data_IF_312962242663
#
_entry.id   IF_312962242663
#
_cell.length_a   1.000
_cell.length_b   1.000
_cell.length_c   1.000
_cell.angle_alpha   90.00
_cell.angle_beta   90.00
_cell.angle_gamma   90.00
#
_symmetry.space_group_name_H-M   'P 1'
#
loop_
_entity.id
_entity.type
_entity.pdbx_description
1 polymer ?
#
# COMPACT_ATOMS: atom_id res chain seq x y z
N UNK A 1 11.20 11.76 0.84
CA UNK A 1 10.07 11.26 0.89
C UNK A 1 9.64 10.69 -0.83
N UNK A 2 10.02 9.35 -1.08
CA UNK A 2 9.48 9.39 -2.57
C UNK A 2 8.06 8.28 -2.26
N UNK A 3 7.31 8.95 -3.42
CA UNK A 3 5.99 8.80 -3.55
C UNK A 3 5.56 8.30 -5.05
N UNK A 4 4.57 6.67 -5.07
CA UNK A 4 4.44 6.19 -6.29
C UNK A 4 3.27 7.02 -6.26
N UNK A 5 3.19 7.50 -7.89
CA UNK A 5 2.11 8.21 -8.32
C UNK A 5 1.13 7.87 -9.80
N UNK A 6 -0.18 7.64 -9.22
CA UNK A 6 -0.97 7.50 -10.28
C UNK A 6 -1.07 8.47 -11.44
N UNK A 7 -1.64 7.78 -12.80
CA UNK A 7 -1.71 9.26 -13.72
C UNK A 7 -3.54 9.21 -13.93
N UNK A 8 -4.10 8.36 -13.47
CA UNK A 8 -5.14 8.96 -12.83
C UNK A 8 -5.59 9.64 -12.18
N UNK A 9 -6.76 10.28 -12.72
CA UNK A 9 -6.84 11.53 -11.68
C UNK A 9 -8.22 11.10 -11.00
N UNK A 10 -8.40 11.26 -9.95
CA UNK A 10 -9.62 11.19 -9.13
C UNK A 10 -9.98 12.06 -7.75
N UNK A 11 -11.19 12.22 -7.92
CA UNK A 11 -11.25 12.97 -6.54
C UNK A 11 -10.88 12.75 -5.39
N UNK A 12 -10.72 11.21 -4.94
CA UNK A 12 -10.95 10.94 -3.62
C UNK A 12 -9.30 10.15 -3.08
N UNK A 13 -8.39 10.73 -4.50
CA UNK A 13 -7.04 9.76 -4.07
C UNK A 13 -6.35 10.68 -3.19
N UNK A 14 -5.30 9.50 -2.63
CA UNK A 14 -4.56 10.11 -1.37
C UNK A 14 -3.42 9.46 -1.44
N UNK A 15 -2.63 10.13 -0.46
CA UNK A 15 -1.16 9.35 -0.43
C UNK A 15 -0.88 8.60 0.72
N UNK A 16 -0.84 7.42 0.79
CA UNK A 16 -0.70 6.35 1.98
C UNK A 16 1.02 5.99 1.79
N UNK A 17 1.35 5.83 2.85
CA UNK A 17 2.60 5.48 3.56
C UNK A 17 2.74 3.94 3.84
N UNK A 18 3.38 3.30 2.77
CA UNK A 18 3.29 1.80 2.78
C UNK A 18 3.52 1.43 3.97
N UNK A 19 4.23 1.41 4.99
CA UNK A 19 4.61 1.12 6.70
C UNK A 19 2.55 0.80 6.58
N UNK A 20 1.85 1.33 6.88
CA UNK A 20 0.57 1.74 7.55
C UNK A 20 -0.15 0.38 6.89
N UNK A 21 -0.48 0.64 5.71
CA UNK A 21 -1.11 -0.81 4.94
C UNK A 21 -0.79 -1.90 5.16
N UNK A 22 -1.77 -2.68 5.16
CA UNK A 22 -2.00 -4.23 5.52
C UNK A 22 -2.17 -4.82 3.84
N UNK A 23 -1.33 -5.27 3.59
CA UNK A 23 -1.60 -6.18 1.80
C UNK A 23 -0.65 -7.25 2.17
N UNK A 24 -0.59 -8.41 0.75
CA UNK A 24 -0.38 -9.74 0.67
C UNK A 24 0.90 -9.33 -0.02
N UNK A 25 2.29 -9.90 1.47
CA UNK A 25 3.43 -9.41 1.14
C UNK A 25 4.19 -11.02 0.54
N UNK A 26 3.55 -11.91 0.31
CA UNK A 26 3.77 -12.92 -0.73
C UNK A 26 3.64 -12.47 -2.13
N UNK A 27 2.89 -11.45 -2.23
CA UNK A 27 2.39 -11.34 -3.64
C UNK A 27 3.66 -11.39 -4.08
N UNK A 28 3.95 -11.65 -6.07
CA UNK A 28 4.89 -11.43 -7.09
C UNK A 28 4.91 -10.04 -7.53
N UNK A 29 5.55 -9.02 -7.17
CA UNK A 29 6.05 -7.69 -7.72
C UNK A 29 5.64 -7.53 -8.90
N UNK A 30 5.13 -6.35 -9.39
CA UNK A 30 4.43 -5.82 -10.84
C UNK A 30 5.60 -5.64 -11.49
N UNK A 31 5.73 -6.63 -12.88
CA UNK A 31 6.84 -6.28 -13.61
C UNK A 31 6.75 -4.61 -13.96
N UNK A 32 5.37 -4.55 -14.53
CA UNK A 32 5.09 -2.90 -15.19
C UNK A 32 6.05 -1.85 -14.30
N UNK A 33 5.66 -2.09 -13.19
CA UNK A 33 6.12 -1.24 -12.01
C UNK A 33 8.00 -1.14 -12.00
N UNK A 34 8.35 -2.57 -11.76
CA UNK A 34 9.82 -2.64 -11.56
C UNK A 34 10.75 -1.90 -12.97
N UNK A 35 10.21 -2.53 -14.20
CA UNK A 35 10.39 -1.56 -15.28
C UNK A 35 10.59 -0.15 -15.43
N UNK A 36 10.05 0.29 -14.89
CA UNK A 36 10.03 1.50 -14.66
C UNK A 36 8.78 2.68 -15.47
N UNK A 37 7.64 1.59 -15.56
CA UNK A 37 6.02 1.80 -16.07
C UNK A 37 5.43 2.63 -14.62
N UNK A 38 4.92 3.91 -14.72
CA UNK A 38 4.62 4.66 -14.14
C UNK A 38 2.86 4.11 -13.74
N UNK A 39 2.27 3.74 -12.12
CA UNK A 39 1.35 3.43 -12.19
C UNK A 39 0.11 4.28 -12.64
N UNK A 40 -0.87 3.44 -13.11
CA UNK A 40 -1.79 3.74 -14.26
C UNK A 40 -3.12 4.11 -13.19
N UNK A 41 -3.42 3.54 -12.51
CA UNK A 41 -4.59 3.23 -10.90
C UNK A 41 -3.76 4.04 -9.88
N UNK A 42 -4.93 4.51 -8.94
CA UNK A 42 -4.02 4.61 -7.88
C UNK A 42 -4.34 2.94 -7.25
N UNK A 43 -3.91 2.46 -6.41
CA UNK A 43 -4.42 1.80 -5.44
C UNK A 43 -5.79 1.72 -4.45
N UNK A 44 -6.95 0.12 -4.94
CA UNK A 44 -7.41 0.51 -3.97
C UNK A 44 -7.42 -0.03 -2.65
N UNK A 45 -8.09 0.65 -1.68
CA UNK A 45 -7.46 0.57 0.17
C UNK A 45 -9.39 0.74 0.43
N UNK A 46 -9.59 -0.25 1.45
CA UNK A 46 -10.27 -0.26 2.82
C UNK A 46 -10.06 0.00 3.96
N UNK A 47 -10.86 1.15 4.78
CA UNK A 47 -10.30 1.57 5.47
C UNK A 47 -11.34 0.83 6.66
N UNK A 48 -10.25 0.03 7.77
CA UNK A 48 -11.17 -0.29 8.90
C UNK A 48 -11.73 0.53 10.22
N UNK A 49 -11.55 -0.24 11.47
CA UNK A 49 -11.63 0.37 12.59
C UNK A 49 -9.91 -0.50 13.08
N UNK A 50 -9.90 0.29 13.74
CA UNK A 50 -8.47 -0.34 14.49
C UNK A 50 -8.37 -1.70 14.28
N UNK A 51 -6.81 -2.22 13.67
CA UNK A 51 -7.41 -3.71 13.18
C UNK A 51 -5.52 -3.90 13.69
N UNK A 52 -5.45 -4.93 14.70
CA UNK A 52 -4.27 -5.55 15.19
C UNK A 52 -3.86 -6.59 14.52
N UNK A 53 -2.06 -5.86 14.15
CA UNK A 53 -1.80 -6.74 13.01
C UNK A 53 -0.24 -7.37 14.15
N UNK A 54 -0.12 -8.60 13.72
CA UNK A 54 0.82 -9.62 14.72
C UNK A 54 2.06 -8.51 14.04
N UNK A 55 2.68 -8.07 14.72
CA UNK A 55 4.62 -7.90 14.87
C UNK A 55 5.72 -8.38 14.79
N UNK A 56 5.94 -9.57 14.34
CA UNK A 56 7.00 -11.02 14.41
C UNK A 56 8.03 -10.15 14.80
N UNK A 57 8.70 -10.85 15.47
CA UNK A 57 9.99 -10.85 16.58
C UNK A 57 10.09 -9.53 17.10
N UNK A 58 9.11 -8.68 17.30
CA UNK A 58 8.74 -7.85 18.14
C UNK A 58 8.87 -8.63 19.69
N UNK A 59 9.63 -8.31 20.80
CA UNK A 59 9.44 -8.18 22.04
C UNK A 59 8.28 -7.35 23.20
N UNK A 60 7.86 -7.91 23.75
CA UNK A 60 6.59 -6.76 24.28
C UNK A 60 5.38 -6.27 23.57
N UNK A 61 5.64 -6.27 22.74
CA UNK A 61 4.48 -5.24 21.71
C UNK A 61 3.81 -7.01 20.53
N UNK A 62 3.52 -7.64 20.86
CA UNK A 62 2.81 -8.33 19.78
C UNK A 62 2.29 -7.87 18.62
N UNK A 63 1.47 -6.93 18.52
CA UNK A 63 0.56 -6.19 18.01
C UNK A 63 0.45 -4.65 17.77
N UNK A 64 0.60 -4.36 16.14
CA UNK A 64 0.47 -3.23 15.96
C UNK A 64 -0.94 -2.85 15.05
N UNK A 65 -1.42 -1.52 15.77
CA UNK A 65 -2.60 -1.36 14.92
C UNK A 65 -2.86 -0.52 13.38
N UNK A 66 -3.47 -1.22 12.48
CA UNK A 66 -3.23 -0.30 11.21
C UNK A 66 -5.06 -0.19 10.76
N UNK A 67 -5.47 0.61 10.00
CA UNK A 67 -6.78 1.03 9.45
C UNK A 67 -6.80 0.60 8.28
N UNK A 68 -5.62 0.49 7.26
CA UNK A 68 -5.87 0.26 6.22
C UNK A 68 -5.64 -1.07 5.28
N UNK A 69 -6.13 -1.69 4.68
CA UNK A 69 -6.18 -2.95 4.02
C UNK A 69 -6.15 -2.53 2.42
N UNK A 70 -5.33 -3.02 1.87
CA UNK A 70 -5.23 -2.97 0.52
C UNK A 70 -6.09 -4.58 -0.11
N UNK A 71 -6.97 -3.36 -0.71
CA UNK A 71 -7.97 -4.92 -1.84
C UNK A 71 -7.70 -4.94 -3.24
N UNK A 72 -7.20 -3.74 -3.59
CA UNK A 72 -6.26 -4.23 -5.14
C UNK A 72 -4.70 -3.20 -5.09
N UNK A 73 -4.01 -3.97 -5.29
CA UNK A 73 -2.56 -3.31 -5.46
C UNK A 73 -1.65 -4.05 -4.75
N UNK A 74 -1.56 -5.15 -4.15
CA UNK A 74 -0.33 -5.78 -3.41
C UNK A 74 0.85 -5.73 -4.35
N UNK A 75 0.62 -6.04 -5.49
CA UNK A 75 1.77 -6.43 -6.39
C UNK A 75 2.26 -5.21 -6.72
N UNK A 76 1.76 -3.96 -6.77
CA UNK A 76 2.59 -2.62 -6.91
C UNK A 76 3.08 -2.30 -6.05
N UNK A 77 2.15 -2.31 -4.72
CA UNK A 77 3.13 -2.20 -3.43
C UNK A 77 4.48 -2.91 -3.53
N UNK A 78 4.45 -4.29 -4.05
CA UNK A 78 5.55 -5.06 -3.74
C UNK A 78 6.58 -4.13 -4.63
N UNK A 79 6.23 -3.87 -5.68
CA UNK A 79 7.22 -3.39 -6.62
C UNK A 79 7.64 -1.85 -6.13
N UNK A 80 6.39 -1.34 -5.88
CA UNK A 80 7.14 0.48 -5.07
C UNK A 80 8.15 0.07 -3.92
N UNK A 81 7.98 -0.79 -3.41
CA UNK A 81 8.91 -1.33 -2.29
C UNK A 81 10.28 -1.51 -2.72
N UNK A 82 10.78 -2.57 -3.43
CA UNK A 82 11.48 -3.14 -4.38
C UNK A 82 12.05 -1.56 -4.98
N UNK A 83 11.70 -0.65 -5.39
CA UNK A 83 12.29 0.72 -6.05
C UNK A 83 12.46 1.94 -4.77
N UNK A 84 12.30 1.50 -4.06
CA UNK A 84 12.61 2.39 -2.89
C UNK A 84 11.11 3.55 -2.61
N UNK A 85 10.43 3.04 -2.84
CA UNK A 85 9.21 3.80 -2.39
C UNK A 85 8.67 4.01 -1.34
N UNK A 86 8.76 4.92 -0.49
CA UNK A 86 8.23 4.92 1.08
C UNK A 86 6.32 5.00 0.99
N UNK A 87 5.76 5.91 0.05
CA UNK A 87 4.48 6.28 0.11
C UNK A 87 3.81 5.99 -1.69
N UNK A 88 2.68 5.95 -1.61
CA UNK A 88 1.55 5.27 -2.93
C UNK A 88 0.29 5.80 -3.21
N UNK A 89 0.13 6.44 -4.04
CA UNK A 89 -1.55 6.85 -4.29
C UNK A 89 -2.30 5.84 -4.38
N UNK A 90 -3.54 5.77 -3.63
CA UNK A 90 -4.44 5.33 -3.48
C UNK A 90 -5.86 6.15 -3.43
N UNK A 91 -6.99 4.96 -3.63
CA UNK A 91 -8.45 5.51 -3.09
C UNK A 91 -8.79 4.72 -2.11
N UNK A 92 -9.47 5.33 -1.30
CA UNK A 92 -10.35 4.52 -0.58
C UNK A 92 -12.23 4.03 -0.74
N UNK A 93 -12.53 2.84 -1.10
CA UNK A 93 -13.36 2.52 -1.65
C UNK A 93 -14.50 2.22 -0.80
N UNK A 94 -14.94 1.95 0.82
CA UNK A 94 -15.51 1.40 1.54
C UNK A 94 -15.97 3.24 2.16
N UNK A 95 -15.89 4.12 1.93
CA UNK A 95 -15.98 5.63 2.32
C UNK A 95 -17.23 6.17 2.21
#
# INVERSE_FOLDING_TARGET
MKILKSKQSHPKKQIFQISDLVYIESMTPLKEILDGQELIDPIQIIKHEAMKVERMGAQGIPYIEKRWSVYKGSQRIQAAKQLGYTHIEGIIIND
#
